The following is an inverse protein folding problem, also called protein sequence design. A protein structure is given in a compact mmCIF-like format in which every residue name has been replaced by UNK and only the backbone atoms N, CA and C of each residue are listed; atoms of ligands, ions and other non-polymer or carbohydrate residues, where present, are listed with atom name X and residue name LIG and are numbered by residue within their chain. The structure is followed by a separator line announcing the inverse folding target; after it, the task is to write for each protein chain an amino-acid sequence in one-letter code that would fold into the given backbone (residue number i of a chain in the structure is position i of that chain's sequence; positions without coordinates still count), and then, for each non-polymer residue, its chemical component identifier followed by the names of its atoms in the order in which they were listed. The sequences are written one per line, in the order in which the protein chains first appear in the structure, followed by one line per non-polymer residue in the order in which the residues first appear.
data_IF_327757144757
#
_entry.id   IF_327757144757
#
_cell.length_a   1.000
_cell.length_b   1.000
_cell.length_c   1.000
_cell.angle_alpha   90.00
_cell.angle_beta   90.00
_cell.angle_gamma   90.00
#
_symmetry.space_group_name_H-M   'P 1'
#
loop_
_entity.id
_entity.type
_entity.pdbx_description
1 polymer ?
#
# COMPACT_ATOMS: atom_id res chain seq x y z
N UNK A 1 24.54 -16.98 29.88
CA UNK A 1 23.10 -17.40 29.26
C UNK A 1 22.35 -16.63 28.93
N UNK A 2 22.52 -16.15 27.27
CA UNK A 2 21.54 -15.52 26.47
C UNK A 2 20.45 -16.24 26.33
N UNK A 3 19.15 -15.48 26.94
CA UNK A 3 18.25 -15.76 26.73
C UNK A 3 17.95 -16.22 25.55
N UNK A 4 17.58 -17.12 24.71
CA UNK A 4 16.88 -17.18 23.30
C UNK A 4 16.01 -16.66 23.04
N UNK A 5 16.08 -15.19 21.91
CA UNK A 5 15.51 -14.42 21.23
C UNK A 5 14.49 -15.07 20.79
N UNK A 6 12.77 -15.59 21.13
CA UNK A 6 12.28 -16.04 20.09
C UNK A 6 11.92 -15.52 18.89
N UNK A 7 12.62 -16.19 18.07
CA UNK A 7 12.70 -15.55 16.49
C UNK A 7 11.40 -15.57 16.11
N UNK A 8 10.94 -14.03 15.63
CA UNK A 8 9.69 -13.60 15.31
C UNK A 8 9.01 -14.84 13.96
N UNK A 9 7.89 -14.99 13.99
CA UNK A 9 7.14 -15.23 13.01
C UNK A 9 7.28 -14.54 11.57
N UNK A 10 7.26 -15.17 10.09
CA UNK A 10 7.36 -14.25 9.02
C UNK A 10 5.97 -13.72 9.25
N UNK A 11 4.25 -14.04 9.64
CA UNK A 11 3.18 -13.47 9.71
C UNK A 11 3.41 -11.79 10.73
N UNK A 12 4.11 -12.33 11.58
CA UNK A 12 4.27 -11.07 13.11
C UNK A 12 5.11 -9.90 12.05
N UNK A 13 6.72 -10.91 10.82
CA UNK A 13 6.90 -9.51 10.46
C UNK A 13 6.39 -9.14 9.17
N UNK A 14 5.33 -9.64 8.46
CA UNK A 14 4.46 -8.88 7.31
C UNK A 14 3.98 -7.96 8.29
N UNK A 15 2.64 -8.57 8.99
CA UNK A 15 1.93 -7.29 10.05
C UNK A 15 2.91 -5.78 10.35
N UNK A 16 3.97 -6.12 11.16
CA UNK A 16 4.88 -5.02 11.28
C UNK A 16 5.40 -4.06 10.34
N UNK A 17 5.45 -4.41 8.58
CA UNK A 17 6.10 -4.06 7.76
C UNK A 17 4.72 -3.69 7.55
N UNK A 18 3.13 -3.78 7.21
CA UNK A 18 2.54 -3.46 6.73
C UNK A 18 1.95 -2.14 7.67
N UNK A 19 1.61 -2.74 9.11
CA UNK A 19 1.32 -1.54 10.02
C UNK A 19 2.47 0.06 9.78
N UNK A 20 3.76 -0.31 9.78
CA UNK A 20 3.92 0.76 10.02
C UNK A 20 4.40 1.30 8.66
N UNK A 21 3.90 1.01 7.42
CA UNK A 21 3.78 1.13 6.18
C UNK A 21 2.40 2.20 5.84
N UNK A 22 0.95 1.89 6.77
CA UNK A 22 -0.30 1.97 6.76
C UNK A 22 0.40 3.89 7.54
N UNK A 23 1.28 3.67 9.01
CA UNK A 23 1.21 4.94 9.93
C UNK A 23 2.02 6.09 9.45
N UNK A 24 2.96 5.17 8.19
CA UNK A 24 3.76 6.74 7.54
C UNK A 24 3.00 7.02 6.48
N UNK A 25 2.42 6.54 5.54
CA UNK A 25 1.57 6.93 4.28
C UNK A 25 0.63 7.84 4.74
N UNK A 26 -0.09 7.39 6.29
CA UNK A 26 -1.62 8.09 6.28
C UNK A 26 -0.89 9.38 7.33
N UNK A 27 0.42 9.05 7.87
CA UNK A 27 1.19 10.53 8.04
C UNK A 27 1.64 11.64 7.62
N UNK A 28 1.69 10.92 6.14
CA UNK A 28 2.15 11.43 5.07
C UNK A 28 0.70 12.76 4.54
N UNK A 29 -0.50 11.12 4.65
CA UNK A 29 -1.48 12.13 4.11
C UNK A 29 -2.58 13.21 5.05
N UNK A 30 -1.71 12.88 6.60
CA UNK A 30 -2.59 13.92 7.25
C UNK A 30 -1.99 15.56 6.79
N UNK A 31 -0.59 15.38 6.30
CA UNK A 31 0.05 17.06 6.20
C UNK A 31 -1.40 17.51 5.20
N UNK A 32 -1.96 17.21 4.20
CA UNK A 32 -3.11 17.17 2.98
C UNK A 32 -4.30 17.46 3.87
N UNK A 33 -4.69 16.69 4.44
CA UNK A 33 -6.19 17.10 4.96
C UNK A 33 -6.14 18.15 5.87
N UNK A 34 -5.17 17.94 7.03
CA UNK A 34 -4.59 19.19 7.84
C UNK A 34 -4.52 21.02 7.12
N UNK A 35 -3.75 20.64 6.12
CA UNK A 35 -4.08 22.00 4.91
C UNK A 35 -4.99 22.23 4.48
N UNK A 36 -6.42 21.29 3.95
CA UNK A 36 -7.38 21.61 4.01
C UNK A 36 -8.07 22.18 4.77
N UNK A 37 -8.28 21.85 6.00
CA UNK A 37 -9.12 22.45 7.65
C UNK A 37 -8.66 24.03 7.63
N UNK A 38 -7.00 24.11 7.76
CA UNK A 38 -6.36 25.48 8.12
C UNK A 38 -7.08 26.75 6.94
N UNK A 39 -6.78 25.78 5.43
CA UNK A 39 -7.21 26.58 4.59
C UNK A 39 -8.63 27.44 4.36
N UNK A 40 -9.40 26.13 4.86
CA UNK A 40 -10.81 26.96 4.88
C UNK A 40 -11.13 27.30 6.48
N UNK A 41 -10.64 27.52 7.27
CA UNK A 41 -10.74 28.29 8.64
C UNK A 41 -10.39 29.61 8.22
N UNK A 42 -8.99 29.06 7.57
CA UNK A 42 -8.23 30.73 7.23
C UNK A 42 -9.07 31.83 6.17
N UNK A 43 -10.39 31.08 4.73
CA UNK A 43 -10.80 31.69 4.00
C UNK A 43 -11.81 32.14 4.68
N UNK A 44 -12.82 31.37 5.89
CA UNK A 44 -14.09 31.66 6.41
C UNK A 44 -13.78 32.53 7.01
N UNK A 45 -13.14 33.25 7.88
CA UNK A 45 -11.85 34.03 8.85
C UNK A 45 -11.96 35.52 7.78
N UNK A 46 -12.03 35.62 6.58
CA UNK A 46 -12.02 36.86 6.31
C UNK A 46 -12.83 37.75 5.88
N UNK A 47 -13.09 38.87 6.33
CA UNK A 47 -14.11 39.92 5.96
C UNK A 47 -13.29 40.84 4.62
N UNK A 48 -14.41 41.24 4.02
CA UNK A 48 -14.30 42.37 3.06
C UNK A 48 -13.94 43.15 3.42
N UNK A 49 -12.19 43.80 2.49
CA UNK A 49 -12.18 45.01 2.99
C UNK A 49 -10.79 45.26 2.93
N UNK A 50 -9.59 46.39 3.71
CA UNK A 50 -8.45 46.37 3.54
C UNK A 50 -7.78 45.19 4.24
N UNK A 51 -6.75 44.49 3.05
CA UNK A 51 -5.96 43.41 3.39
C UNK A 51 -6.34 41.68 3.27
N UNK A 52 -7.72 41.43 2.91
CA UNK A 52 -8.49 40.69 2.65
C UNK A 52 -7.60 39.71 1.23
N UNK A 53 -7.26 40.56 0.02
CA UNK A 53 -6.19 39.52 -0.83
C UNK A 53 -5.20 39.44 -0.32
N UNK A 54 -4.59 40.10 0.91
CA UNK A 54 -3.08 39.70 1.41
C UNK A 54 -3.56 38.24 2.11
N UNK A 55 -4.61 38.36 3.15
CA UNK A 55 -4.91 37.29 3.51
C UNK A 55 -5.07 36.08 3.18
N UNK A 56 -5.95 36.35 1.77
CA UNK A 56 -6.30 35.00 0.74
C UNK A 56 -4.65 34.51 0.00
N UNK A 57 -3.65 35.14 0.04
CA UNK A 57 -2.67 34.87 -0.53
C UNK A 57 -1.88 33.85 0.25
N UNK A 58 -1.77 34.92 1.41
CA UNK A 58 -0.91 33.92 2.60
C UNK A 58 -1.69 32.75 2.62
N UNK A 59 -2.99 32.41 2.94
CA UNK A 59 -3.71 30.98 2.84
C UNK A 59 -3.09 30.26 2.01
N UNK A 60 -3.70 30.77 0.82
CA UNK A 60 -2.74 29.68 -0.42
C UNK A 60 -1.64 29.44 -0.73
N UNK A 61 -0.47 30.63 -0.37
CA UNK A 61 0.74 29.86 0.05
C UNK A 61 1.19 28.65 0.88
N UNK A 62 -0.01 29.29 1.97
CA UNK A 62 0.40 27.93 3.36
C UNK A 62 0.03 26.52 2.94
N UNK A 63 -1.34 26.71 1.84
CA UNK A 63 -1.29 25.75 1.35
C UNK A 63 -0.71 25.17 0.36
N UNK A 64 -0.40 25.92 -0.58
CA UNK A 64 0.94 25.07 -1.28
C UNK A 64 1.64 24.65 -1.29
N UNK A 65 2.68 25.26 0.33
CA UNK A 65 3.75 24.77 1.10
C UNK A 65 3.22 23.06 1.53
N UNK A 66 2.33 23.17 2.30
CA UNK A 66 1.91 21.54 2.99
C UNK A 66 1.48 20.81 1.36
N UNK A 67 1.27 21.36 0.13
CA UNK A 67 0.78 20.07 -0.78
C UNK A 67 2.21 19.56 -1.36
N UNK A 68 3.21 20.53 -1.41
CA UNK A 68 4.50 20.26 -1.68
C UNK A 68 5.44 19.79 -0.99
N UNK A 69 4.92 19.96 0.42
CA UNK A 69 5.40 18.68 1.40
C UNK A 69 4.82 17.33 1.96
N UNK A 70 3.32 17.35 1.55
CA UNK A 70 2.77 16.10 1.13
C UNK A 70 3.46 15.27 -0.14
N UNK A 71 3.66 16.01 -1.51
CA UNK A 71 4.19 15.05 -2.48
C UNK A 71 5.28 14.96 -1.76
N UNK A 72 6.47 15.49 -1.44
CA UNK A 72 7.80 15.14 -1.06
C UNK A 72 7.51 13.50 0.10
N UNK A 73 7.19 13.78 1.23
CA UNK A 73 6.62 12.94 2.01
C UNK A 73 6.42 11.38 2.10
N UNK A 74 5.20 11.62 0.33
CA UNK A 74 4.49 10.75 0.07
C UNK A 74 5.42 10.23 -0.86
N UNK A 75 6.27 10.99 -1.72
CA UNK A 75 6.98 10.38 -2.57
C UNK A 75 8.31 9.46 -1.88
N UNK A 76 8.56 9.56 -0.97
CA UNK A 76 9.84 9.32 -0.04
C UNK A 76 9.17 7.76 0.74
N UNK A 77 8.41 7.71 0.76
CA UNK A 77 7.64 6.61 1.71
C UNK A 77 7.13 5.60 0.43
N UNK A 78 6.79 6.20 -1.16
CA UNK A 78 6.92 4.78 -1.91
C UNK A 78 8.04 4.44 -2.54
N UNK A 79 8.83 5.29 -2.69
CA UNK A 79 10.20 5.37 -3.03
C UNK A 79 10.99 3.71 -1.99
N UNK A 80 10.76 4.30 -0.61
CA UNK A 80 10.87 3.45 0.37
C UNK A 80 10.50 1.93 0.45
N UNK A 81 9.07 2.13 0.04
CA UNK A 81 8.26 0.94 0.10
C UNK A 81 8.61 0.05 -1.12
N UNK A 82 8.42 0.32 -2.10
CA UNK A 82 9.20 0.35 -3.00
C UNK A 82 10.53 -0.76 -3.74
N UNK A 83 11.75 -0.09 -3.26
CA UNK A 83 12.64 -0.29 -3.12
C UNK A 83 13.44 -1.22 -2.03
N UNK A 84 12.84 -0.77 -0.94
CA UNK A 84 13.61 -1.54 0.04
C UNK A 84 12.16 -2.46 1.17
N UNK A 85 11.43 -2.03 1.44
CA UNK A 85 10.23 -2.80 2.54
C UNK A 85 10.20 -4.08 1.46
N UNK A 86 9.75 -3.78 0.39
CA UNK A 86 9.09 -4.90 -0.90
C UNK A 86 10.03 -5.88 -1.04
N UNK A 87 11.36 -5.87 -1.60
CA UNK A 87 12.64 -6.23 -1.74
C UNK A 87 12.78 -7.38 -0.49
N UNK A 88 12.61 -6.69 1.37
CA UNK A 88 12.81 -7.43 2.56
C UNK A 88 11.47 -8.09 2.75
N UNK A 89 10.27 -8.10 2.41
CA UNK A 89 9.29 -8.99 2.03
C UNK A 89 9.76 -9.95 1.46
N UNK A 90 9.81 -10.06 0.47
CA UNK A 90 10.13 -10.69 -0.14
C UNK A 90 11.07 -11.89 -0.04
N UNK A 91 11.65 -11.60 0.30
CA UNK A 91 12.74 -12.37 0.77
C UNK A 91 12.44 -12.87 1.98
N UNK A 92 12.26 -12.46 3.11
CA UNK A 92 11.60 -12.99 4.24
C UNK A 92 10.57 -14.50 3.69
N UNK A 93 9.49 -14.18 2.76
CA UNK A 93 9.03 -15.01 1.88
C UNK A 93 9.72 -16.22 1.80
N UNK A 94 10.53 -16.40 0.97
CA UNK A 94 11.63 -17.11 0.93
C UNK A 94 12.73 -17.79 1.56
N UNK A 95 13.14 -17.16 2.87
CA UNK A 95 13.39 -17.63 3.87
C UNK A 95 12.49 -18.50 4.63
N UNK A 96 10.99 -18.35 4.99
CA UNK A 96 10.05 -18.83 5.15
C UNK A 96 9.79 -20.01 4.93
N UNK A 97 9.91 -20.51 3.13
CA UNK A 97 9.82 -21.64 2.86
C UNK A 97 10.50 -22.34 3.57
N UNK A 98 12.30 -21.82 2.45
CA UNK A 98 13.06 -22.73 3.27
C UNK A 98 13.15 -23.18 4.76
N UNK A 99 12.45 -22.68 5.72
CA UNK A 99 12.23 -22.81 7.18
C UNK A 99 10.84 -24.30 7.20
N UNK A 100 9.80 -23.84 6.21
CA UNK A 100 8.72 -24.97 5.83
C UNK A 100 9.58 -26.51 5.00
N UNK A 101 10.25 -26.05 4.36
CA UNK A 101 11.07 -27.80 3.75
C UNK A 101 11.59 -27.87 4.21
N UNK A 102 12.49 -27.64 6.31
CA UNK A 102 13.46 -27.78 6.58
C UNK A 102 15.05 -27.64 6.29
N UNK A 103 14.74 -26.87 5.59
CA UNK A 103 16.74 -26.54 4.79
C UNK A 103 17.49 -25.31 5.48
N UNK A 104 18.10 -25.10 5.80
CA UNK A 104 19.32 -24.18 6.51
C UNK A 104 19.19 -22.64 5.04
N UNK A 105 18.99 -21.36 5.95
CA UNK A 105 18.84 -20.70 5.02
C UNK A 105 20.49 -20.09 4.42
N UNK A 106 21.53 -20.88 4.40
CA UNK A 106 22.37 -20.61 3.68
C UNK A 106 22.76 -21.10 2.27
N UNK A 107 20.98 -22.14 1.66
CA UNK A 107 20.77 -22.12 0.44
C UNK A 107 19.97 -21.31 -0.36
N UNK A 108 19.78 -20.16 0.34
CA UNK A 108 19.17 -18.79 -0.20
C UNK A 108 20.23 -18.13 -0.52
N UNK A 109 20.27 -17.64 -2.07
CA UNK A 109 20.89 -16.83 -2.76
C UNK A 109 19.62 -16.11 -4.22
N UNK A 110 19.95 -14.97 -4.03
CA UNK A 110 19.45 -14.18 -5.25
C UNK A 110 19.92 -14.92 -6.57
N UNK A 111 18.92 -15.83 -6.98
CA UNK A 111 18.82 -15.81 -8.91
C UNK A 111 18.41 -14.93 -9.58
N UNK A 112 18.58 -15.15 -11.09
CA UNK A 112 17.98 -13.90 -11.91
C UNK A 112 16.05 -14.11 -12.22
N UNK A 113 15.78 -15.13 -11.44
CA UNK A 113 14.39 -15.25 -11.33
C UNK A 113 13.80 -14.69 -10.17
N UNK A 114 14.73 -14.74 -8.85
CA UNK A 114 14.24 -13.91 -7.85
C UNK A 114 14.42 -12.53 -8.06
N UNK A 115 15.60 -11.84 -8.98
CA UNK A 115 15.56 -10.60 -9.14
C UNK A 115 14.54 -10.30 -10.09
N UNK A 116 14.19 -11.00 -11.25
CA UNK A 116 13.61 -10.46 -12.08
C UNK A 116 11.67 -10.44 -11.90
N UNK A 117 11.62 -11.16 -10.73
CA UNK A 117 9.76 -11.42 -10.16
C UNK A 117 9.91 -10.27 -8.95
N UNK A 118 11.00 -9.79 -8.36
CA UNK A 118 11.06 -8.69 -7.27
C UNK A 118 11.08 -7.61 -8.09
N UNK A 119 11.99 -7.54 -9.29
CA UNK A 119 11.76 -5.89 -9.52
C UNK A 119 10.58 -5.74 -10.15
N UNK A 120 9.98 -7.18 -11.16
CA UNK A 120 8.26 -6.51 -11.97
C UNK A 120 7.60 -6.15 -10.63
N UNK A 121 7.50 -7.19 -9.61
CA UNK A 121 6.23 -6.62 -8.60
C UNK A 121 6.65 -5.23 -7.84
N UNK A 122 7.90 -4.58 -7.52
CA UNK A 122 8.02 -3.53 -6.74
C UNK A 122 8.23 -2.19 -8.06
N UNK A 123 8.13 -2.68 -9.47
CA UNK A 123 8.20 -1.51 -10.40
C UNK A 123 6.66 -1.64 -10.51
N UNK A 124 5.75 -2.57 -10.49
CA UNK A 124 3.93 -2.26 -10.43
C UNK A 124 3.70 -1.69 -9.37
N UNK A 125 4.39 -2.06 -8.42
CA UNK A 125 3.29 -1.39 -6.99
C UNK A 125 3.86 -0.25 -7.15
N UNK A 126 5.05 0.84 -7.49
CA UNK A 126 5.95 1.91 -7.45
C UNK A 126 4.52 2.57 -8.48
N UNK A 127 4.61 2.30 -9.45
CA UNK A 127 3.83 2.97 -10.54
C UNK A 127 1.89 3.41 -9.91
N UNK A 128 1.51 1.86 -9.41
CA UNK A 128 0.41 2.92 -8.51
C UNK A 128 0.40 3.20 -7.63
N UNK A 129 1.05 3.26 -6.59
CA UNK A 129 0.80 4.39 -5.42
C UNK A 129 1.34 5.51 -6.32
N UNK A 130 2.09 5.68 -7.01
CA UNK A 130 2.45 7.56 -7.64
C UNK A 130 1.39 7.67 -8.74
N UNK A 131 1.04 6.67 -9.34
CA UNK A 131 -0.11 7.64 -9.96
C UNK A 131 -1.43 7.82 -8.66
N UNK A 132 -1.45 6.73 -7.53
CA UNK A 132 -2.28 7.75 -6.61
C UNK A 132 -2.12 8.98 -5.94
N UNK A 133 -0.58 9.47 -5.94
CA UNK A 133 -0.15 10.26 -5.23
C UNK A 133 -0.28 11.71 -6.87
N UNK A 134 0.00 11.63 -7.44
CA UNK A 134 -0.05 12.14 -8.75
C UNK A 134 -1.87 12.41 -8.74
N UNK A 135 -2.81 11.72 -8.56
CA UNK A 135 -4.17 11.84 -8.53
C UNK A 135 -4.77 12.78 -7.29
N UNK A 136 -3.92 12.71 -5.91
CA UNK A 136 -3.61 13.36 -4.87
C UNK A 136 -3.83 14.69 -5.38
N UNK A 137 -2.81 15.18 -5.95
CA UNK A 137 -2.29 16.40 -6.18
C UNK A 137 -2.89 16.97 -7.03
N UNK A 138 -3.41 16.32 -7.62
CA UNK A 138 -4.68 16.81 -9.34
C UNK A 138 -5.62 17.36 -8.37
N UNK A 139 -6.35 16.80 -7.33
CA UNK A 139 -7.55 16.53 -6.49
C UNK A 139 -7.17 17.82 -5.42
N UNK A 140 -6.17 17.91 -5.05
CA UNK A 140 -6.06 19.12 -3.92
C UNK A 140 -5.90 20.56 -4.88
N UNK A 141 -4.82 20.49 -6.07
CA UNK A 141 -5.36 21.72 -6.97
C UNK A 141 -6.40 22.17 -7.46
N UNK A 142 -7.50 20.93 -7.82
CA UNK A 142 -8.83 21.34 -8.02
C UNK A 142 -9.63 22.19 -6.93
N UNK A 143 -9.75 21.48 -5.42
CA UNK A 143 -9.73 21.99 -4.69
C UNK A 143 -9.47 23.18 -3.94
N UNK A 144 -8.13 23.63 -4.34
CA UNK A 144 -7.32 24.73 -4.09
C UNK A 144 -8.85 26.19 -4.98
N UNK A 145 -8.40 25.83 -6.04
CA UNK A 145 -9.26 26.54 -7.11
C UNK A 145 -10.84 26.98 -6.49
N UNK A 146 -11.37 25.57 -6.32
CA UNK A 146 -12.63 26.17 -6.22
C UNK A 146 -12.83 27.11 -4.57
N UNK A 147 -12.22 26.93 -4.10
CA UNK A 147 -12.03 27.21 -2.41
C UNK A 147 -11.66 29.27 -2.13
N UNK A 148 -10.39 29.21 -2.99
CA UNK A 148 -9.89 30.41 -3.63
C UNK A 148 -11.41 31.53 -4.62
N UNK A 149 -12.20 30.57 -5.63
CA UNK A 149 -12.74 31.22 -6.18
C UNK A 149 -14.51 31.79 -5.20
N UNK A 150 -14.41 30.81 -4.15
CA UNK A 150 -15.86 31.34 -3.23
C UNK A 150 -14.96 32.26 -2.58
N UNK A 151 -13.60 31.80 -2.15
CA UNK A 151 -13.20 33.07 -1.22
C UNK A 151 -13.05 34.61 -1.91
N UNK A 152 -13.29 34.60 -2.77
CA UNK A 152 -12.63 35.76 -3.98
C UNK A 152 -14.67 36.88 -4.09
N UNK A 153 -15.77 35.57 -4.52
CA UNK A 153 -16.99 35.80 -5.15
C UNK A 153 -17.46 36.91 -3.66
N UNK A 154 -17.20 36.23 -2.57
CA UNK A 154 -17.88 36.85 -1.09
C UNK A 154 -16.96 37.86 -0.77
N UNK A 155 -15.54 38.41 -1.46
CA UNK A 155 -14.99 39.96 -1.08
C UNK A 155 -15.47 40.88 -1.97
N UNK A 156 -15.71 40.41 -3.41
CA UNK A 156 -15.70 41.26 -4.97
C UNK A 156 -17.60 41.61 -4.99
N UNK A 157 -18.45 40.33 -4.82
CA UNK A 157 -19.66 40.32 -4.74
C UNK A 157 -20.54 40.65 -3.35
N UNK A 158 -21.59 41.76 -3.52
CA UNK A 158 -22.34 42.38 -1.97
C UNK A 158 -23.64 41.09 -1.81
N UNK A 159 -23.96 40.51 -2.59
CA UNK A 159 -24.85 39.29 -2.50
C UNK A 159 -24.25 38.05 -2.74
N UNK A 160 -22.95 37.26 -2.55
CA UNK A 160 -22.36 36.33 -3.19
C UNK A 160 -23.13 35.56 -1.87
N UNK A 161 -23.41 34.17 -1.98
CA UNK A 161 -23.86 33.58 -0.76
C UNK A 161 -22.94 33.26 0.20
N UNK A 162 -23.15 33.09 1.56
CA UNK A 162 -21.81 32.34 2.48
C UNK A 162 -20.79 31.82 1.95
N UNK A 163 -19.84 32.13 2.27
CA UNK A 163 -18.79 31.13 1.89
C UNK A 163 -19.21 29.57 2.72
N UNK A 164 -18.95 28.32 2.33
CA UNK A 164 -19.70 27.43 2.86
C UNK A 164 -18.29 26.46 2.79
N UNK A 165 -17.64 26.34 3.96
CA UNK A 165 -16.74 25.32 4.12
C UNK A 165 -17.07 23.22 4.37
N UNK A 166 -18.66 23.72 4.75
CA UNK A 166 -18.57 22.21 4.83
C UNK A 166 -18.89 21.38 3.30
N UNK A 167 -19.82 22.68 2.44
CA UNK A 167 -19.85 21.98 1.24
C UNK A 167 -18.46 22.14 0.09
N UNK A 168 -18.07 23.10 0.21
CA UNK A 168 -16.18 22.55 -0.16
C UNK A 168 -15.54 21.28 0.31
N UNK A 169 -15.52 21.29 1.45
CA UNK A 169 -15.04 20.01 1.95
C UNK A 169 -15.82 18.41 1.68
N UNK A 170 -16.84 18.56 1.63
CA UNK A 170 -17.78 17.48 0.96
C UNK A 170 -17.50 17.34 -0.61
N UNK A 171 -17.63 18.08 -1.18
CA UNK A 171 -17.40 18.22 -3.05
C UNK A 171 -16.07 17.89 -3.13
N UNK A 172 -15.52 18.07 -2.49
CA UNK A 172 -13.59 17.96 -2.56
C UNK A 172 -12.53 17.46 -1.28
N UNK A 173 -13.36 16.25 -1.10
CA UNK A 173 -12.83 15.72 0.59
C UNK A 173 -10.95 15.34 -0.24
N UNK A 174 -10.54 15.67 0.81
CA UNK A 174 -8.62 15.39 0.56
C UNK A 174 -8.39 14.06 1.09
N UNK A 175 -9.14 13.38 2.35
CA UNK A 175 -8.96 12.37 3.28
C UNK A 175 -9.56 10.98 2.83
N UNK A 176 -9.88 11.12 1.29
CA UNK A 176 -10.18 9.88 0.70
C UNK A 176 -9.33 9.83 -0.78
N UNK A 177 -9.33 8.29 -1.05
CA UNK A 177 -8.68 7.87 -2.24
C UNK A 177 -10.05 7.56 -3.08
N UNK A 178 -10.13 8.37 -4.03
CA UNK A 178 -11.39 8.00 -5.11
C UNK A 178 -11.15 7.16 -6.31
N UNK A 179 -11.96 6.60 -6.37
CA UNK A 179 -11.39 5.06 -7.51
C UNK A 179 -12.44 5.77 -8.99
N UNK A 180 -11.59 5.01 -10.48
CA UNK A 180 -12.43 5.24 -11.22
C UNK A 180 -14.17 5.41 -11.52
N UNK A 181 -15.01 4.52 -10.78
CA UNK A 181 -15.72 4.35 -10.57
C UNK A 181 -16.49 4.50 -9.56
N UNK A 182 -15.80 6.05 -8.81
CA UNK A 182 -16.63 7.25 -8.17
C UNK A 182 -16.20 6.64 -6.35
N UNK A 183 -15.54 5.64 -6.56
CA UNK A 183 -16.05 4.34 -5.10
C UNK A 183 -14.87 5.17 -4.44
N UNK A 184 -15.40 6.15 -3.11
CA UNK A 184 -14.58 6.88 -1.80
C UNK A 184 -14.21 5.69 -0.89
N UNK A 185 -12.82 5.66 -0.53
CA UNK A 185 -12.13 5.35 0.86
C UNK A 185 -11.73 5.98 1.67
N UNK A 186 -11.32 6.18 2.80
CA UNK A 186 -10.55 6.70 3.53
C UNK A 186 -9.22 6.54 3.31
N UNK A 187 -8.21 7.43 3.60
CA UNK A 187 -6.96 6.76 3.26
C UNK A 187 -6.60 5.72 3.89
N UNK A 188 -6.78 5.50 5.01
CA UNK A 188 -6.40 4.68 5.94
C UNK A 188 -6.65 3.44 5.80
N UNK A 189 -8.25 3.28 5.55
CA UNK A 189 -8.74 1.77 5.10
C UNK A 189 -8.05 1.46 3.39
N UNK A 190 -7.79 2.30 2.66
CA UNK A 190 -7.15 2.44 1.61
C UNK A 190 -5.42 1.90 1.85
N UNK A 191 -4.97 2.42 2.45
CA UNK A 191 -3.74 2.32 2.83
C UNK A 191 -3.63 0.81 3.51
N UNK A 192 -4.19 -0.04 4.26
CA UNK A 192 -4.35 -0.88 5.17
C UNK A 192 -4.60 -2.21 3.99
N UNK A 193 -5.72 -1.90 3.21
CA UNK A 193 -5.73 -2.89 1.73
C UNK A 193 -4.70 -2.73 0.53
N UNK A 194 -4.53 -2.04 0.34
CA UNK A 194 -3.51 -1.58 -0.77
C UNK A 194 -1.91 -2.52 -0.11
N UNK A 195 -1.40 -1.58 0.74
CA UNK A 195 0.10 -2.51 1.46
C UNK A 195 -0.28 -3.64 1.89
N UNK A 196 -1.24 -4.08 2.43
CA UNK A 196 -1.36 -5.69 2.71
C UNK A 196 -1.40 -6.60 1.53
N UNK A 197 -2.38 -6.52 0.58
CA UNK A 197 -2.08 -6.68 -0.88
C UNK A 197 -0.99 -6.65 -1.31
N UNK A 198 -0.12 -5.85 -1.28
CA UNK A 198 1.11 -5.84 -1.96
C UNK A 198 2.24 -6.45 -1.27
N UNK A 199 2.52 -6.31 0.34
CA UNK A 199 3.28 -7.41 1.28
C UNK A 199 2.90 -8.54 1.09
N UNK A 200 1.95 -8.95 0.95
CA UNK A 200 1.46 -10.76 1.33
C UNK A 200 1.91 -11.48 -0.51
N UNK A 201 1.69 -10.73 -1.52
CA UNK A 201 1.67 -10.75 -2.77
C UNK A 201 3.24 -10.95 -3.03
N UNK A 202 4.31 -10.12 -2.52
CA UNK A 202 5.58 -10.15 -2.38
C UNK A 202 6.13 -11.28 -1.43
N UNK A 203 6.06 -11.23 -0.69
CA UNK A 203 6.04 -12.66 0.17
C UNK A 203 5.81 -13.57 -0.41
N UNK A 204 4.65 -14.48 -0.69
CA UNK A 204 4.41 -15.00 -1.32
C UNK A 204 4.83 -15.62 -2.73
N UNK A 205 5.37 -14.76 -3.55
CA UNK A 205 5.87 -14.62 -4.89
C UNK A 205 7.41 -15.43 -4.27
N UNK A 206 7.99 -14.38 -3.13
CA UNK A 206 9.55 -15.00 -3.04
C UNK A 206 9.26 -16.73 -2.60
N UNK A 207 8.21 -16.51 -1.70
CA UNK A 207 8.14 -18.12 -1.28
C UNK A 207 7.99 -18.86 -2.32
N UNK A 208 7.19 -18.77 -3.42
CA UNK A 208 7.14 -19.72 -4.54
C UNK A 208 7.93 -19.55 -5.55
N UNK A 209 8.70 -18.63 -5.64
CA UNK A 209 10.29 -18.56 -6.31
C UNK A 209 10.90 -19.89 -5.80
N UNK A 210 11.22 -19.54 -4.40
CA UNK A 210 12.09 -20.59 -3.72
C UNK A 210 12.27 -21.81 -3.61
N UNK A 211 10.81 -21.96 -3.33
CA UNK A 211 9.87 -23.82 -3.81
C UNK A 211 10.29 -24.17 -4.93
N UNK A 212 10.60 -23.71 -5.93
CA UNK A 212 11.06 -24.31 -7.33
C UNK A 212 12.66 -23.89 -7.52
N UNK A 213 13.22 -22.52 -7.64
CA UNK A 213 14.38 -22.63 -7.33
C UNK A 213 15.24 -23.47 -6.62
N UNK A 214 15.09 -23.73 -5.69
CA UNK A 214 15.92 -24.23 -4.43
C UNK A 214 15.60 -25.56 -3.60
N UNK A 215 14.42 -25.43 -3.96
CA UNK A 215 13.93 -26.70 -3.25
C UNK A 215 13.25 -27.74 -4.05
N UNK A 216 13.30 -27.62 -5.78
CA UNK A 216 13.55 -28.38 -7.04
C UNK A 216 11.60 -28.64 -6.87
N UNK A 217 10.96 -27.68 -6.14
CA UNK A 217 9.67 -28.39 -6.16
C UNK A 217 8.89 -27.65 -7.28
N UNK A 218 7.65 -28.58 -7.80
CA UNK A 218 6.96 -28.29 -9.16
C UNK A 218 5.68 -27.80 -8.94
N UNK A 219 4.91 -27.75 -7.67
CA UNK A 219 4.00 -27.69 -6.94
C UNK A 219 3.96 -26.81 -5.45
N UNK A 220 3.07 -26.47 -5.18
CA UNK A 220 3.34 -25.84 -3.65
C UNK A 220 1.75 -26.56 -3.26
N UNK A 221 1.64 -26.39 -2.11
CA UNK A 221 0.53 -26.85 -1.34
C UNK A 221 0.05 -25.31 -0.86
N UNK A 222 -1.40 -25.14 -0.78
CA UNK A 222 -2.08 -24.04 -0.55
C UNK A 222 -2.71 -23.93 1.39
N UNK A 223 -1.92 -22.93 1.76
CA UNK A 223 -3.31 -22.53 3.26
C UNK A 223 -3.62 -21.47 3.27
N UNK A 224 -4.72 -21.30 3.55
CA UNK A 224 -5.95 -20.23 3.68
C UNK A 224 -7.06 -19.73 4.02
N UNK A 225 -8.07 -18.96 3.75
CA UNK A 225 -9.50 -19.33 4.10
C UNK A 225 -10.09 -20.47 3.69
N UNK A 226 -10.88 -21.15 4.53
CA UNK A 226 -11.50 -22.07 3.95
C UNK A 226 -12.76 -21.51 2.92
N UNK A 227 -13.09 -20.49 3.23
CA UNK A 227 -13.94 -19.80 2.17
C UNK A 227 -13.11 -18.60 1.14
N UNK A 228 -11.86 -18.94 1.27
CA UNK A 228 -10.91 -18.02 -0.10
C UNK A 228 -11.02 -18.84 -1.07
N UNK A 229 -11.51 -17.95 -2.24
CA UNK A 229 -11.32 -18.85 -3.46
C UNK A 229 -9.87 -18.27 -4.48
N UNK A 230 -9.59 -18.99 -5.18
CA UNK A 230 -7.70 -19.17 -6.11
C UNK A 230 -7.79 -17.49 -6.76
N UNK A 231 -8.50 -17.34 -7.22
CA UNK A 231 -8.32 -15.84 -8.14
C UNK A 231 -8.76 -14.71 -7.46
N UNK A 232 -9.97 -14.53 -6.61
CA UNK A 232 -10.77 -13.50 -5.81
C UNK A 232 -11.06 -14.61 -4.73
N UNK A 233 -11.81 -13.46 -4.19
CA UNK A 233 -12.68 -14.54 -3.16
C UNK A 233 -13.74 -15.08 -2.89
N UNK A 234 -14.38 -14.39 -4.03
CA UNK A 234 -15.53 -15.13 -4.70
C UNK A 234 -15.47 -16.35 -5.28
N UNK A 235 -14.10 -16.68 -5.52
CA UNK A 235 -13.97 -17.18 -7.24
C UNK A 235 -14.59 -19.25 -6.12
N UNK A 236 -15.19 -20.28 -7.03
CA UNK A 236 -15.84 -21.01 -6.78
C UNK A 236 -14.68 -22.06 -6.62
N UNK A 237 -13.23 -21.43 -7.33
CA UNK A 237 -12.26 -22.48 -7.16
C UNK A 237 -11.82 -22.52 -5.81
N UNK A 238 -12.16 -23.52 -4.80
CA UNK A 238 -11.40 -22.91 -3.47
C UNK A 238 -9.81 -23.06 -3.34
N UNK A 239 -9.29 -22.28 -2.65
CA UNK A 239 -7.94 -22.34 -2.37
C UNK A 239 -6.84 -23.34 -1.39
N UNK A 240 -7.50 -22.84 -0.24
CA UNK A 240 -6.99 -23.91 0.87
C UNK A 240 -7.04 -25.46 0.62
N UNK A 241 -5.68 -26.02 0.99
CA UNK A 241 -5.88 -27.27 1.25
C UNK A 241 -5.36 -28.08 -0.21
N UNK A 242 -5.40 -26.71 -1.77
CA UNK A 242 -5.14 -27.58 -2.65
C UNK A 242 -3.49 -27.65 -2.94
N UNK A 243 -3.37 -27.97 -3.89
CA UNK A 243 -1.71 -28.54 -4.96
C UNK A 243 -1.67 -27.23 -5.90
N UNK A 244 -0.93 -26.43 -6.43
CA UNK A 244 -0.60 -25.70 -7.75
C UNK A 244 0.43 -25.20 -8.22
N UNK A 245 0.51 -25.00 -9.23
CA UNK A 245 1.90 -25.40 -10.05
C UNK A 245 2.52 -24.11 -9.52
N UNK A 246 3.96 -23.72 -9.60
CA UNK A 246 4.44 -22.85 -9.33
C UNK A 246 4.22 -21.70 -10.14
N UNK A 247 3.90 -21.92 -11.43
CA UNK A 247 3.77 -20.71 -12.57
C UNK A 247 2.16 -20.30 -12.13
N UNK A 248 1.11 -21.31 -11.79
CA UNK A 248 -0.25 -20.85 -11.17
C UNK A 248 0.02 -20.04 -9.95
N UNK A 249 0.93 -20.47 -8.75
CA UNK A 249 1.01 -19.68 -7.96
C UNK A 249 1.88 -18.57 -7.83
N UNK A 250 2.34 -18.38 -8.77
CA UNK A 250 2.91 -17.09 -9.03
C UNK A 250 2.36 -16.32 -9.70
N UNK A 251 1.33 -16.57 -10.62
CA UNK A 251 0.21 -15.71 -10.97
C UNK A 251 -0.74 -15.20 -10.02
N UNK A 252 -1.38 -16.17 -9.13
CA UNK A 252 -2.22 -15.71 -8.16
C UNK A 252 -1.44 -15.97 -6.83
N UNK A 253 -0.41 -15.40 -6.54
CA UNK A 253 0.37 -15.04 -4.89
C UNK A 253 -0.79 -14.73 -3.99
N UNK A 254 -1.62 -14.07 -3.83
CA UNK A 254 -3.00 -13.37 -3.71
C UNK A 254 -4.11 -13.34 -4.18
N UNK A 255 -5.82 -13.62 -3.69
CA UNK A 255 -6.41 -13.17 -3.88
C UNK A 255 -7.52 -11.92 -3.54
N UNK A 256 -7.15 -11.61 -2.84
CA UNK A 256 -7.52 -10.15 -2.13
C UNK A 256 -7.17 -9.07 -1.06
N UNK A 257 -7.13 -8.01 -1.00
CA UNK A 257 -6.56 -7.19 0.15
C UNK A 257 -7.11 -7.93 1.63
N UNK A 258 -5.78 -8.24 2.22
CA UNK A 258 -6.21 -8.90 3.36
C UNK A 258 -5.95 -10.04 3.71
N UNK A 259 -6.03 -11.23 2.64
CA UNK A 259 -5.28 -12.39 2.02
C UNK A 259 -4.68 -13.30 2.79
N UNK A 260 -5.05 -14.40 3.86
CA UNK A 260 -3.72 -14.71 4.65
C UNK A 260 -3.05 -16.13 3.99
N UNK A 261 -3.28 -15.78 2.94
CA UNK A 261 -2.79 -17.53 1.89
C UNK A 261 -1.53 -17.15 2.03
N UNK A 262 -0.47 -18.76 2.21
CA UNK A 262 0.35 -18.63 2.22
C UNK A 262 0.95 -20.13 1.46
N UNK A 263 2.09 -20.00 0.65
CA UNK A 263 2.47 -21.74 0.34
C UNK A 263 3.12 -22.50 1.42
N UNK A 264 3.14 -23.82 1.01
CA UNK A 264 4.06 -24.90 1.68
C UNK A 264 4.67 -25.49 0.87
N UNK A 265 5.96 -26.21 0.53
CA UNK A 265 6.52 -26.75 -0.24
C UNK A 265 5.94 -28.29 -0.36
N UNK A 266 5.64 -28.03 -1.58
CA UNK A 266 5.27 -29.90 -2.06
C UNK A 266 6.09 -30.64 -2.77
N UNK A 267 6.61 -31.61 -2.21
CA UNK A 267 7.47 -32.86 -2.90
C UNK A 267 7.05 -33.89 -3.26
N UNK A 268 6.93 -33.96 -4.73
CA UNK A 268 6.38 -34.87 -5.59
C UNK A 268 6.76 -36.40 -5.53
N UNK A 269 7.60 -36.88 -4.65
CA UNK A 269 8.46 -37.73 -4.14
C UNK A 269 8.68 -37.62 -2.86
N UNK A 270 9.20 -38.10 -1.50
CA UNK A 270 9.89 -38.15 -0.63
C UNK A 270 11.18 -38.21 -1.14
N UNK A 271 12.15 -37.12 -1.11
CA UNK A 271 13.40 -36.84 -1.68
C UNK A 271 14.54 -37.87 -1.41
N UNK A 272 14.85 -38.09 -2.34
CA UNK A 272 16.00 -39.05 -2.10
C UNK A 272 17.21 -38.02 -1.49
N UNK A 273 17.20 -36.89 -1.00
CA UNK A 273 18.64 -36.00 -0.71
C UNK A 273 17.66 -35.85 1.08
N UNK A 274 17.98 -36.77 1.49
CA UNK A 274 17.40 -36.48 3.28
C UNK A 274 16.27 -36.68 3.98
N UNK A 275 15.41 -38.18 3.83
CA UNK A 275 14.72 -38.34 4.95
C UNK A 275 16.71 -39.13 6.17
N UNK A 276 16.49 -38.62 7.28
CA UNK A 276 16.64 -38.83 8.58
C UNK A 276 16.16 -38.59 9.59
N UNK A 277 15.51 -39.59 10.39
CA UNK A 277 16.00 -40.18 11.26
C UNK A 277 17.14 -38.93 12.63
#
# INVERSE_FOLDING_TARGET
MSTPTRRRSLRARLLDAIRGGVIRLTGAWRILTNAQDRLLTALAAIRPGRGATTRIRTATLAFQQALAAFSRDTGAFIEGWAATDLPTVYRDGSLDMLDRGNRPHSRWSWTSRHQSTVTTLTAQFYADLMGRLQEAIRRAQAFLRAALDAARARVTQFDAGSFDPDALRQQHPLNTVIYVNDARHPVETWAGAALSWQAVTASNAGAVTTAYEQLGCTRVQVRDGADCGWQSHDDSDLANGTYRSIDDALVHPSAHPHCRRQFLPHFDRPNPLGAFA
#
